data_IF_738565621770
#
_entry.id   IF_738565621770
#
_cell.length_a   1.000
_cell.length_b   1.000
_cell.length_c   1.000
_cell.angle_alpha   90.00
_cell.angle_beta   90.00
_cell.angle_gamma   90.00
#
_symmetry.space_group_name_H-M   'P 1'
#
loop_
_entity.id
_entity.type
_entity.pdbx_description
1 polymer ?
#
# COMPACT_ATOMS: atom_id res chain seq x y z
N UNK A 1 8.61 -12.65 4.35
CA UNK A 1 9.26 -13.81 5.09
C UNK A 1 9.36 -13.73 6.81
N UNK A 2 9.70 -14.72 7.75
CA UNK A 2 9.44 -14.64 8.96
C UNK A 2 10.61 -13.39 9.45
N UNK A 3 11.67 -12.31 8.60
CA UNK A 3 12.24 -11.31 8.91
C UNK A 3 11.38 -10.13 8.69
N UNK A 4 9.78 -10.37 8.19
CA UNK A 4 9.33 -9.15 8.09
C UNK A 4 8.51 -8.51 9.05
N UNK A 5 8.98 -7.34 9.75
CA UNK A 5 8.37 -6.62 10.30
C UNK A 5 7.37 -5.21 10.14
N UNK A 6 5.83 -5.32 10.25
CA UNK A 6 5.36 -4.34 9.65
C UNK A 6 5.04 -3.44 10.62
N UNK A 7 4.95 -1.83 10.64
CA UNK A 7 4.39 -1.46 11.59
C UNK A 7 2.51 -1.14 11.30
N UNK A 8 1.45 -1.04 11.52
CA UNK A 8 0.15 -0.97 11.45
C UNK A 8 -0.62 -0.03 12.22
N UNK A 9 -0.89 0.95 11.52
CA UNK A 9 -1.49 2.13 11.82
C UNK A 9 -3.20 2.34 11.39
N UNK A 10 -3.74 1.28 10.51
CA UNK A 10 -4.68 1.08 10.18
C UNK A 10 -6.12 0.50 10.70
N UNK A 11 -7.18 1.14 11.00
CA UNK A 11 -7.85 0.05 11.92
C UNK A 11 -8.45 -1.09 11.56
N UNK A 12 -8.24 -2.16 12.37
CA UNK A 12 -8.10 -3.85 12.22
C UNK A 12 -9.61 -3.99 12.03
N UNK A 13 -10.63 -3.13 12.00
CA UNK A 13 -12.07 -2.97 11.16
C UNK A 13 -12.55 -3.07 10.05
N UNK A 14 -11.17 -2.45 9.21
CA UNK A 14 -11.83 -2.11 7.91
C UNK A 14 -10.17 -3.07 7.19
N UNK A 15 -10.63 -3.74 6.02
CA UNK A 15 -10.03 -4.89 5.38
C UNK A 15 -8.71 -4.38 4.81
N UNK A 16 -8.26 -3.13 4.93
CA UNK A 16 -6.73 -2.71 4.72
C UNK A 16 -5.97 -2.94 5.82
N UNK A 17 -6.39 -2.53 7.03
CA UNK A 17 -5.72 -2.98 8.41
C UNK A 17 -4.94 -4.30 8.49
N UNK A 18 -6.21 -5.22 8.70
CA UNK A 18 -5.65 -6.54 9.13
C UNK A 18 -4.92 -7.78 7.25
N UNK A 19 -5.86 -6.88 6.12
CA UNK A 19 -5.63 -8.08 4.97
C UNK A 19 -4.52 -7.23 3.88
N UNK A 20 -4.25 -6.05 3.96
CA UNK A 20 -3.04 -5.61 2.95
C UNK A 20 -1.77 -6.16 3.26
N UNK A 21 -1.16 -6.50 4.38
CA UNK A 21 -0.06 -6.81 4.65
C UNK A 21 -0.01 -7.76 5.85
N UNK A 22 -0.34 -7.17 7.00
CA UNK A 22 -0.50 -7.64 8.81
C UNK A 22 -0.87 -9.47 8.60
N UNK A 23 -2.00 -9.54 7.75
CA UNK A 23 -2.47 -11.12 7.36
C UNK A 23 -1.30 -11.93 7.14
N UNK A 24 -0.82 -11.35 5.83
CA UNK A 24 0.08 -12.18 5.04
C UNK A 24 1.80 -12.08 5.34
N UNK A 25 2.19 -10.71 6.19
CA UNK A 25 3.73 -11.16 7.38
C UNK A 25 2.72 -12.54 7.96
N UNK A 26 1.78 -12.58 9.04
CA UNK A 26 2.18 -13.01 10.26
C UNK A 26 1.83 -14.83 9.54
N UNK A 27 0.91 -14.49 8.62
CA UNK A 27 1.27 -16.35 7.61
C UNK A 27 2.60 -16.54 7.01
N UNK A 28 3.21 -15.21 6.67
CA UNK A 28 4.80 -15.85 6.45
C UNK A 28 5.25 -15.86 8.04
N UNK A 29 5.03 -16.20 9.29
CA UNK A 29 6.14 -15.89 9.91
C UNK A 29 6.90 -15.01 10.87
N UNK A 30 6.46 -13.74 10.23
CA UNK A 30 7.19 -12.36 10.32
C UNK A 30 6.03 -11.75 11.61
N UNK A 31 6.34 -10.57 12.34
CA UNK A 31 5.82 -9.55 13.16
C UNK A 31 5.29 -8.72 12.60
N UNK A 32 4.20 -8.28 13.46
CA UNK A 32 3.32 -6.82 13.40
C UNK A 32 3.34 -6.23 14.66
N UNK A 33 3.64 -4.82 14.24
CA UNK A 33 3.52 -3.49 15.70
C UNK A 33 2.80 -3.22 15.72
N UNK A 34 1.56 -3.05 16.58
CA UNK A 34 0.19 -2.65 16.25
C UNK A 34 0.58 -1.31 16.71
N UNK A 35 0.16 0.05 16.28
CA UNK A 35 -0.07 0.85 16.74
C UNK A 35 -1.67 1.50 17.25
N UNK A 36 -1.97 1.64 18.61
CA UNK A 36 -3.75 1.86 18.74
C UNK A 36 -4.15 3.12 18.07
N UNK A 37 -3.50 4.24 17.67
CA UNK A 37 -3.74 5.41 18.44
C UNK A 37 -2.86 6.24 17.13
N UNK A 38 -2.98 6.76 15.75
CA UNK A 38 -2.14 6.94 14.90
C UNK A 38 -1.53 8.35 15.54
N UNK A 39 -0.17 8.12 15.62
CA UNK A 39 0.68 9.81 15.89
C UNK A 39 1.87 9.89 14.87
N UNK A 40 1.99 10.71 14.08
CA UNK A 40 3.18 10.96 13.20
C UNK A 40 3.99 10.86 13.63
N UNK A 41 4.75 11.71 14.70
CA UNK A 41 6.38 11.35 14.90
C UNK A 41 6.25 10.12 16.12
N UNK A 42 5.58 9.75 16.61
CA UNK A 42 5.69 8.47 17.15
C UNK A 42 5.89 7.30 16.10
N UNK A 43 5.41 7.55 15.26
CA UNK A 43 5.29 6.14 13.89
C UNK A 43 6.42 6.51 12.94
N UNK A 44 7.35 7.60 12.80
CA UNK A 44 8.67 8.05 12.86
C UNK A 44 9.51 7.00 13.32
N UNK A 45 9.36 7.56 14.80
CA UNK A 45 10.26 6.65 16.07
C UNK A 45 10.12 5.09 15.41
N UNK A 46 8.56 4.92 15.42
CA UNK A 46 8.87 3.43 15.41
C UNK A 46 9.61 2.75 13.92
N UNK A 47 9.32 3.63 12.81
CA UNK A 47 9.84 3.18 11.80
C UNK A 47 11.17 3.63 11.76
N UNK A 48 12.05 4.26 12.44
CA UNK A 48 13.12 4.58 12.23
C UNK A 48 14.25 3.77 13.37
N UNK A 49 13.53 3.19 13.91
CA UNK A 49 14.29 2.33 15.44
C UNK A 49 14.31 1.21 14.57
N UNK A 50 16.18 1.01 14.66
CA UNK A 50 16.74 -0.33 14.43
C UNK A 50 16.91 -1.53 15.54
N UNK A 51 16.50 -1.40 16.86
CA UNK A 51 16.14 -3.12 17.05
C UNK A 51 14.32 -3.40 16.99
N UNK A 52 13.45 -2.50 16.56
CA UNK A 52 11.98 -2.66 15.99
C UNK A 52 12.38 -3.75 14.26
N UNK A 53 13.34 -3.02 14.10
CA UNK A 53 13.97 -2.98 12.28
C UNK A 53 12.38 -3.62 11.75
N UNK A 54 11.93 -2.54 11.31
CA UNK A 54 10.26 -2.51 10.63
C UNK A 54 10.79 -2.60 9.23
N UNK A 55 10.24 -3.13 8.47
CA UNK A 55 10.61 -3.52 6.84
C UNK A 55 9.21 -3.07 6.01
N UNK A 56 8.10 -2.96 6.58
CA UNK A 56 6.93 -2.74 5.74
C UNK A 56 5.78 -2.28 6.41
N UNK A 57 5.21 -0.87 5.52
CA UNK A 57 4.15 -0.05 6.14
C UNK A 57 3.16 -0.12 4.64
N UNK A 58 2.12 -0.15 5.47
CA UNK A 58 0.89 0.14 4.29
C UNK A 58 -0.03 1.36 5.43
N UNK A 59 -0.44 2.42 4.67
CA UNK A 59 -1.43 3.19 4.75
C UNK A 59 -1.98 3.94 3.56
N UNK A 60 -3.52 4.59 4.15
CA UNK A 60 -3.78 5.47 2.99
C UNK A 60 -2.70 6.86 3.13
N UNK A 61 -3.06 7.70 1.97
CA UNK A 61 -2.25 8.78 1.59
C UNK A 61 -1.72 10.05 2.79
N UNK A 62 -2.93 10.02 3.97
CA UNK A 62 -3.08 10.73 4.88
C UNK A 62 -1.90 10.51 6.01
N UNK A 63 -2.11 9.30 6.56
CA UNK A 63 -0.46 9.12 7.43
C UNK A 63 0.73 9.23 6.78
N UNK A 64 1.10 9.02 5.58
CA UNK A 64 1.88 9.33 4.52
C UNK A 64 2.68 11.21 4.92
N UNK A 65 1.77 11.84 4.55
CA UNK A 65 1.32 13.13 4.57
C UNK A 65 1.45 13.86 6.06
N UNK A 66 1.11 13.10 6.86
CA UNK A 66 1.48 14.23 8.30
C UNK A 66 2.63 13.82 8.64
N UNK A 67 3.44 12.74 8.33
CA UNK A 67 4.91 12.11 8.57
C UNK A 67 5.60 12.89 8.07
N UNK A 68 5.43 13.05 6.81
CA UNK A 68 6.14 14.20 5.99
C UNK A 68 5.65 15.86 6.49
N UNK A 69 4.95 16.11 7.03
CA UNK A 69 5.18 17.21 7.59
C UNK A 69 5.83 17.39 9.26
N UNK A 70 5.93 16.01 9.61
CA UNK A 70 6.49 16.08 10.77
C UNK A 70 7.99 16.76 10.92
N UNK A 71 8.42 17.62 11.99
CA UNK A 71 10.04 18.08 12.21
C UNK A 71 10.71 16.92 11.66
N UNK A 72 10.37 15.51 12.62
CA UNK A 72 11.43 14.30 12.09
C UNK A 72 11.66 13.57 11.18
N UNK A 73 10.60 13.99 10.35
CA UNK A 73 10.73 13.21 9.09
C UNK A 73 12.09 13.45 7.85
N UNK A 74 12.54 14.64 8.21
CA UNK A 74 14.18 14.14 7.17
C UNK A 74 15.20 13.70 7.78
N UNK A 75 15.03 13.57 9.45
CA UNK A 75 15.85 12.96 10.15
C UNK A 75 15.64 11.40 10.73
N UNK A 76 14.95 11.07 10.51
CA UNK A 76 14.59 9.62 10.61
C UNK A 76 15.24 8.71 9.44
N UNK A 77 15.90 7.73 10.32
CA UNK A 77 16.37 6.52 9.55
C UNK A 77 15.04 5.65 8.65
N UNK A 78 14.48 5.70 7.12
CA UNK A 78 14.05 4.77 6.46
C UNK A 78 14.30 4.07 5.86
N UNK A 79 15.81 3.37 5.70
CA UNK A 79 16.50 2.76 4.88
C UNK A 79 16.11 1.32 4.79
N UNK A 80 15.74 0.87 6.30
CA UNK A 80 15.08 -0.16 6.53
C UNK A 80 13.24 -0.63 6.03
N UNK A 81 12.73 -0.24 5.35
CA UNK A 81 11.53 -0.46 4.71
C UNK A 81 12.02 -0.75 3.37
N UNK A 82 11.58 -1.87 3.08
CA UNK A 82 11.57 -2.78 1.82
C UNK A 82 10.34 -2.40 0.75
N UNK A 83 8.97 -2.29 1.63
CA UNK A 83 7.97 -2.17 1.16
C UNK A 83 7.04 -1.07 1.96
N UNK A 84 6.57 0.03 1.16
CA UNK A 84 5.79 0.64 1.42
C UNK A 84 4.78 1.25 0.59
N UNK A 85 3.36 1.17 1.00
CA UNK A 85 2.48 0.27 0.13
C UNK A 85 1.15 1.77 0.57
N UNK A 86 0.83 2.02 -0.44
CA UNK A 86 -0.30 3.33 -0.53
C UNK A 86 -1.84 3.39 -1.32
N UNK A 87 -2.65 3.33 -0.98
CA UNK A 87 -3.73 2.85 -1.16
C UNK A 87 -5.38 3.11 -0.63
N UNK A 88 -6.42 2.67 -1.06
CA UNK A 88 -7.90 3.06 -0.57
C UNK A 88 -8.41 4.64 -1.61
N UNK A 89 -7.25 5.32 -1.83
CA UNK A 89 -7.47 6.53 -2.57
C UNK A 89 -6.82 6.81 -3.52
N UNK A 90 -6.27 8.01 -4.37
CA UNK A 90 -5.40 8.56 -5.36
C UNK A 90 -4.74 9.19 -3.97
N UNK A 91 -3.06 8.67 -4.35
CA UNK A 91 -1.93 9.47 -3.79
C UNK A 91 -1.52 10.76 -4.14
N UNK A 92 -1.74 11.62 -4.11
CA UNK A 92 -1.25 12.95 -4.57
C UNK A 92 0.33 12.44 -4.63
N UNK A 93 1.10 13.13 -6.23
CA UNK A 93 1.99 13.13 -6.45
C UNK A 93 3.12 14.24 -5.59
N UNK A 94 3.10 15.04 -5.22
CA UNK A 94 4.10 15.48 -4.09
C UNK A 94 4.18 14.54 -2.88
N UNK A 95 3.18 13.66 -2.29
CA UNK A 95 3.75 12.77 -1.18
C UNK A 95 4.48 11.42 -1.50
N UNK A 96 4.37 10.71 -3.24
CA UNK A 96 5.21 10.20 -3.50
C UNK A 96 6.59 10.83 -4.21
N UNK A 97 6.20 11.56 -4.49
CA UNK A 97 7.91 12.46 -4.55
C UNK A 97 8.60 13.00 -3.66
N UNK A 98 7.57 13.32 -2.59
CA UNK A 98 8.65 13.03 -1.05
C UNK A 98 9.00 12.20 -0.09
N UNK A 99 8.37 11.54 -0.09
CA UNK A 99 8.67 9.86 0.03
C UNK A 99 9.80 9.06 -0.86
N UNK A 100 9.83 9.63 -2.30
CA UNK A 100 11.23 9.47 -3.03
C UNK A 100 12.35 9.88 -2.83
N UNK A 101 12.03 10.96 -2.59
CA UNK A 101 13.23 11.90 -1.99
C UNK A 101 14.21 11.67 -0.37
N UNK A 102 13.68 10.98 -0.19
CA UNK A 102 13.66 9.95 1.00
C UNK A 102 14.39 8.30 1.01
N UNK A 103 14.13 8.23 -0.35
CA UNK A 103 14.65 6.54 -0.82
C UNK A 103 13.65 5.58 -0.40
N UNK A 104 12.47 6.21 -0.22
CA UNK A 104 11.35 5.59 -0.12
C UNK A 104 10.38 5.12 -1.08
N UNK A 105 10.18 3.87 -2.12
CA UNK A 105 9.05 4.10 -3.58
C UNK A 105 7.81 3.68 -2.53
N UNK A 106 6.87 4.76 -3.25
CA UNK A 106 5.27 4.73 -2.35
C UNK A 106 4.63 3.88 -3.21
N UNK A 107 4.35 1.93 -3.35
CA UNK A 107 3.95 1.38 -3.92
C UNK A 107 2.16 1.42 -3.64
N UNK A 108 1.97 2.75 -5.07
CA UNK A 108 0.04 2.30 -5.22
C UNK A 108 -0.32 0.72 -5.18
N UNK A 109 -1.50 0.81 -5.03
CA UNK A 109 -2.32 -0.41 -4.70
C UNK A 109 -3.65 0.06 -5.03
N UNK A 110 -4.55 -0.66 -6.03
CA UNK A 110 -6.22 -0.43 -6.00
C UNK A 110 -6.59 -1.86 -5.09
N UNK A 111 -7.54 -1.75 -4.46
CA UNK A 111 -8.88 -2.85 -4.25
C UNK A 111 -9.84 -2.40 -3.42
N UNK A 112 -10.41 -2.89 -3.16
CA UNK A 112 -11.83 -3.14 -2.02
C UNK A 112 -12.10 -4.21 -1.36
N UNK A 113 -13.20 -3.74 -0.35
CA UNK A 113 -13.35 -5.15 0.81
C UNK A 113 -13.71 -6.25 0.04
N UNK A 114 -14.13 -6.03 -1.47
CA UNK A 114 -14.55 -7.68 -2.25
C UNK A 114 -13.69 -8.32 -2.68
N UNK A 115 -12.30 -7.44 -3.00
CA UNK A 115 -11.48 -8.26 -3.18
C UNK A 115 -10.53 -8.67 -2.33
N UNK A 116 -10.51 -8.41 -1.33
CA UNK A 116 -10.00 -8.92 0.33
C UNK A 116 -8.25 -8.82 0.62
N UNK A 117 -8.10 -7.64 0.43
CA UNK A 117 -8.33 -6.14 -0.48
C UNK A 117 -7.88 -6.31 -1.56
N UNK A 118 -6.85 -6.79 -1.73
CA UNK A 118 -5.70 -6.37 -2.95
C UNK A 118 -6.67 -7.08 -4.77
N UNK A 119 -6.24 -5.85 -5.49
CA UNK A 119 -6.64 -6.28 -6.61
C UNK A 119 -5.57 -5.99 -7.46
N UNK A 120 -4.86 -4.80 -7.43
CA UNK A 120 -4.01 -4.04 -8.00
C UNK A 120 -2.98 -3.65 -7.66
N UNK A 121 -1.40 -3.53 -8.04
CA UNK A 121 -0.57 -3.38 -7.74
C UNK A 121 0.52 -3.10 -8.26
N UNK A 122 1.01 -1.59 -8.10
CA UNK A 122 2.07 -1.03 -8.94
C UNK A 122 2.82 -1.67 -8.50
N UNK A 123 4.60 -1.67 -9.44
CA UNK A 123 5.84 -2.11 -8.86
C UNK A 123 6.48 -0.72 -8.67
N UNK A 124 7.54 -1.23 -7.76
CA UNK A 124 8.31 -0.25 -7.10
C UNK A 124 9.00 0.62 -8.60
N UNK A 125 9.32 0.26 -8.97
CA UNK A 125 10.54 0.72 -10.14
C UNK A 125 9.65 1.62 -11.02
N UNK A 126 8.25 1.13 -10.81
CA UNK A 126 7.24 2.15 -11.86
C UNK A 126 6.65 3.04 -10.85
N UNK A 127 6.86 3.23 -9.55
CA UNK A 127 6.46 4.07 -8.33
C UNK A 127 6.17 5.72 -9.27
N UNK A 128 7.34 6.39 -9.59
CA UNK A 128 7.50 7.24 -10.12
C UNK A 128 7.54 7.50 -11.71
N UNK A 129 7.64 6.80 -12.10
CA UNK A 129 7.57 6.62 -13.59
C UNK A 129 5.82 6.16 -14.44
N UNK A 130 5.41 6.07 -13.48
CA UNK A 130 3.46 6.02 -13.80
C UNK A 130 2.72 6.36 -12.73
N UNK A 131 3.06 7.26 -11.89
CA UNK A 131 2.43 8.20 -11.47
C UNK A 131 0.64 8.48 -11.94
N UNK A 132 -0.45 7.61 -10.89
CA UNK A 132 -1.60 8.14 -11.26
C UNK A 132 -2.18 6.92 -11.78
N UNK A 133 -1.63 5.80 -11.82
CA UNK A 133 -1.63 3.99 -12.04
C UNK A 133 -1.88 3.33 -10.88
N UNK A 134 -2.64 2.43 -11.32
CA UNK A 134 -2.66 1.37 -10.29
C UNK A 134 -1.90 0.29 -9.98
N UNK A 135 -1.67 -0.02 -11.05
CA UNK A 135 -0.69 -1.01 -11.44
C UNK A 135 -0.81 -2.28 -12.56
N UNK A 136 -0.90 -3.14 -12.12
CA UNK A 136 -0.96 -4.18 -13.01
C UNK A 136 -2.00 -5.35 -11.72
N UNK A 137 -2.43 -6.51 -12.56
CA UNK A 137 -3.32 -7.56 -11.64
C UNK A 137 -2.37 -8.10 -10.92
N UNK A 138 -2.76 -8.68 -9.28
CA UNK A 138 -2.29 -9.15 -8.59
C UNK A 138 -2.31 -10.39 -8.76
N UNK A 139 -1.42 -11.41 -8.22
CA UNK A 139 -0.74 -12.99 -8.66
C UNK A 139 -2.23 -13.56 -8.40
N UNK A 140 -3.20 -14.20 -9.12
CA UNK A 140 -3.85 -15.56 -9.36
C UNK A 140 -5.48 -14.13 -9.56
N UNK A 141 -5.32 -12.77 -9.75
CA UNK A 141 -6.38 -12.59 -10.22
C UNK A 141 -6.13 -11.54 -11.69
N UNK A 142 -7.26 -12.04 -12.38
CA UNK A 142 -7.73 -11.61 -13.36
C UNK A 142 -8.21 -10.20 -13.77
N UNK A 143 -7.98 -9.13 -14.82
CA UNK A 143 -8.61 -7.80 -14.58
C UNK A 143 -9.15 -7.55 -16.42
N UNK A 144 -10.33 -7.02 -16.39
CA UNK A 144 -10.74 -6.63 -17.67
C UNK A 144 -11.40 -5.08 -17.42
N UNK A 145 -11.54 -4.23 -18.47
CA UNK A 145 -11.59 -3.12 -18.90
C UNK A 145 -13.27 -3.51 -19.81
N UNK A 146 -14.11 -2.95 -19.30
CA UNK A 146 -15.30 -3.19 -20.70
C UNK A 146 -16.09 -1.93 -20.72
N UNK A 147 -16.63 -1.85 -22.06
CA UNK A 147 -17.94 -0.96 -22.30
C UNK A 147 -18.85 -1.41 -21.42
N UNK A 148 -19.72 -0.50 -21.69
CA UNK A 148 -21.31 -0.93 -21.54
C UNK A 148 -21.97 -2.17 -22.37
N UNK A 149 -21.18 -2.80 -23.21
CA UNK A 149 -21.40 -3.61 -24.07
C UNK A 149 -21.15 -5.16 -23.54
N UNK A 150 -20.07 -4.91 -22.58
CA UNK A 150 -19.18 -6.04 -22.20
C UNK A 150 -18.20 -6.49 -23.09
N UNK A 151 -17.46 -5.59 -24.00
CA UNK A 151 -16.70 -5.71 -24.67
C UNK A 151 -15.45 -4.85 -24.32
N UNK A 152 -14.41 -5.61 -24.55
CA UNK A 152 -13.22 -4.95 -23.97
C UNK A 152 -12.53 -3.58 -24.66
N UNK A 153 -12.54 -2.60 -23.75
CA UNK A 153 -11.69 -1.27 -24.54
C UNK A 153 -10.61 -1.44 -24.82
N UNK A 154 -9.66 -0.02 -25.97
CA UNK A 154 -8.25 0.03 -26.31
C UNK A 154 -7.71 0.46 -25.29
N UNK A 155 -6.59 0.84 -25.43
CA UNK A 155 -5.65 1.64 -24.25
C UNK A 155 -6.15 2.70 -24.61
N UNK A 156 -6.32 3.77 -23.01
CA UNK A 156 -6.29 4.91 -23.18
C UNK A 156 -7.71 5.07 -23.08
N UNK A 157 -8.72 4.31 -23.36
CA UNK A 157 -10.31 4.13 -23.58
C UNK A 157 -11.09 4.16 -21.53
N UNK A 158 -11.69 4.52 -21.59
CA UNK A 158 -12.35 4.74 -20.10
C UNK A 158 -13.53 3.46 -20.57
N UNK A 159 -13.28 2.89 -19.47
CA UNK A 159 -14.75 1.79 -19.04
C UNK A 159 -14.71 1.23 -17.93
N UNK A 160 -15.25 -0.06 -17.34
CA UNK A 160 -15.60 -0.26 -16.41
C UNK A 160 -14.63 -1.61 -15.95
N UNK A 161 -14.04 -1.68 -14.63
CA UNK A 161 -13.01 -2.28 -14.34
C UNK A 161 -13.83 -3.39 -13.52
N UNK A 162 -14.05 -4.73 -14.36
CA UNK A 162 -13.80 -5.69 -14.00
C UNK A 162 -13.01 -6.75 -13.36
N UNK A 163 -13.28 -7.78 -12.33
CA UNK A 163 -12.26 -8.34 -11.94
C UNK A 163 -12.54 -10.05 -10.85
N UNK A 164 -11.98 -10.95 -11.57
CA UNK A 164 -11.92 -12.12 -11.08
C UNK A 164 -10.72 -12.91 -10.48
N UNK A 165 -10.92 -13.86 -9.39
CA UNK A 165 -9.90 -14.51 -8.81
C UNK A 165 -10.65 -15.37 -7.51
N UNK A 166 -10.04 -15.91 -6.67
CA UNK A 166 -9.61 -16.45 -5.73
C UNK A 166 -10.28 -15.72 -4.60
N UNK A 167 -9.90 -14.78 -4.34
CA UNK A 167 -9.44 -13.56 -3.47
C UNK A 167 -11.02 -12.36 -3.26
N UNK A 168 -11.65 -12.85 -4.78
CA UNK A 168 -13.05 -11.84 -4.88
C UNK A 168 -14.18 -12.66 -3.95
N UNK A 169 -15.18 -12.31 -3.42
CA UNK A 169 -16.18 -12.51 -2.59
C UNK A 169 -16.98 -13.13 -3.57
N UNK A 170 -17.77 -13.90 -3.22
CA UNK A 170 -18.73 -14.97 -4.34
C UNK A 170 -19.83 -14.39 -4.15
N UNK A 171 -20.21 -12.96 -3.70
CA UNK A 171 -21.89 -12.33 -3.80
C UNK A 171 -22.53 -12.52 -2.88
#
# INVERSE_FOLDING_TARGET
DSKSVQLVVLPLFHTGGPNCYANPILHAGGQILLMRDFEPGAALGVLGDADLGVTHFFAVPAPYQFMMQHPDFDSTDLSRLKNAGVGGVPCAEAILQGWMARGVALVQGWGMTETSPGGISLEADDALRKIGSAGKALMHTEIRIIDEDGVDVGPNEVGELIIKGPNITPG
#
